data_IF_188214872647
#
_entry.id   IF_188214872647
#
_cell.length_a   1.000
_cell.length_b   1.000
_cell.length_c   1.000
_cell.angle_alpha   90.00
_cell.angle_beta   90.00
_cell.angle_gamma   90.00
#
_symmetry.space_group_name_H-M   'P 1'
#
loop_
_entity.id
_entity.type
_entity.pdbx_description
1 polymer ?
#
# COMPACT_ATOMS: atom_id res chain seq x y z
N UNK A 1 -26.18 -64.44 55.99
CA UNK A 1 -27.03 -63.64 55.08
C UNK A 1 -25.65 -62.47 54.65
N UNK A 2 -25.49 -63.03 53.74
CA UNK A 2 -24.59 -62.03 53.24
C UNK A 2 -24.69 -62.14 51.49
N UNK A 3 -25.05 -60.78 51.43
CA UNK A 3 -25.68 -60.25 50.02
C UNK A 3 -24.90 -59.53 49.60
N UNK A 4 -24.32 -60.08 47.92
CA UNK A 4 -23.71 -60.16 47.17
C UNK A 4 -23.91 -58.52 46.17
N UNK A 5 -23.21 -57.47 46.75
CA UNK A 5 -23.45 -56.44 45.75
C UNK A 5 -22.68 -56.56 44.29
N UNK A 6 -23.65 -56.58 43.67
CA UNK A 6 -23.29 -56.23 42.27
C UNK A 6 -22.96 -54.66 41.94
N UNK A 7 -21.58 -54.73 41.11
CA UNK A 7 -21.09 -53.72 40.52
C UNK A 7 -22.24 -53.31 39.07
N UNK A 8 -22.23 -52.00 39.41
CA UNK A 8 -22.90 -50.98 37.57
C UNK A 8 -21.40 -50.39 37.31
N UNK A 9 -21.08 -50.08 35.85
CA UNK A 9 -20.07 -49.08 35.72
C UNK A 9 -20.76 -48.12 35.23
N UNK A 10 -20.74 -46.91 36.03
CA UNK A 10 -21.74 -45.52 35.62
C UNK A 10 -20.59 -45.26 34.59
N UNK A 11 -21.00 -45.26 32.78
CA UNK A 11 -19.93 -44.98 31.66
C UNK A 11 -20.23 -43.20 31.94
N UNK A 12 -18.89 -42.83 32.74
CA UNK A 12 -18.73 -41.23 32.44
C UNK A 12 -18.78 -41.07 31.02
N UNK A 13 -19.56 -40.35 29.87
CA UNK A 13 -19.36 -39.67 29.00
C UNK A 13 -18.31 -38.51 28.83
N UNK A 14 -17.78 -38.71 28.53
CA UNK A 14 -17.38 -37.17 29.11
C UNK A 14 -16.32 -36.58 27.43
N UNK A 15 -17.79 -36.08 26.33
CA UNK A 15 -17.34 -35.62 25.13
C UNK A 15 -16.66 -34.34 25.42
N UNK A 16 -15.36 -34.01 25.44
CA UNK A 16 -14.70 -32.99 25.55
C UNK A 16 -14.55 -32.59 23.83
N UNK A 17 -15.46 -31.77 23.61
CA UNK A 17 -15.51 -30.67 21.99
C UNK A 17 -14.78 -29.85 22.38
N UNK A 18 -12.91 -30.82 21.48
CA UNK A 18 -12.00 -29.42 21.24
C UNK A 18 -12.32 -28.82 19.94
N UNK A 19 -13.05 -27.50 20.26
CA UNK A 19 -12.82 -26.57 19.34
C UNK A 19 -11.63 -26.28 19.07
N UNK A 20 -10.96 -27.03 17.95
CA UNK A 20 -9.66 -26.20 17.05
C UNK A 20 -10.36 -25.25 16.96
N UNK A 21 -9.56 -24.23 16.98
CA UNK A 21 -9.66 -23.19 16.35
C UNK A 21 -8.61 -22.70 15.11
N UNK A 22 -8.54 -23.18 14.35
CA UNK A 22 -8.00 -23.45 12.71
C UNK A 22 -8.48 -23.12 11.56
N UNK A 23 -9.15 -21.49 12.00
CA UNK A 23 -10.28 -20.95 10.88
C UNK A 23 -10.15 -19.65 10.97
N UNK A 24 -8.48 -19.47 10.73
CA UNK A 24 -9.10 -17.74 10.55
C UNK A 24 -8.79 -17.31 9.48
N UNK A 25 -9.38 -17.75 8.06
CA UNK A 25 -9.39 -17.58 6.70
C UNK A 25 -10.54 -16.91 6.33
N UNK A 26 -11.76 -16.55 6.92
CA UNK A 26 -12.82 -16.14 6.71
C UNK A 26 -13.22 -14.38 6.95
N UNK A 27 -12.04 -13.73 7.13
CA UNK A 27 -12.47 -12.73 8.25
C UNK A 27 -12.03 -11.06 7.20
N UNK A 28 -11.35 -11.59 5.98
CA UNK A 28 -10.80 -11.00 4.83
C UNK A 28 -11.65 -9.25 4.15
N UNK A 29 -13.16 -9.60 4.67
CA UNK A 29 -14.11 -9.08 4.32
C UNK A 29 -14.35 -8.33 5.33
N UNK A 30 -14.84 -8.53 6.49
CA UNK A 30 -15.33 -7.87 7.60
C UNK A 30 -14.62 -7.37 8.37
N UNK A 31 -13.53 -7.29 8.63
CA UNK A 31 -12.69 -6.45 9.45
C UNK A 31 -12.04 -5.26 8.70
N UNK A 32 -11.64 -4.10 8.95
CA UNK A 32 -11.30 -2.79 8.22
C UNK A 32 -9.29 -3.11 7.90
N UNK A 33 -9.12 -2.99 6.73
CA UNK A 33 -7.70 -3.30 6.40
C UNK A 33 -7.07 -2.68 7.44
N UNK A 34 -6.11 -3.75 7.88
CA UNK A 34 -4.69 -2.89 8.72
C UNK A 34 -4.02 -1.66 8.00
N UNK A 35 -3.79 -0.56 8.85
CA UNK A 35 -3.06 0.70 8.30
C UNK A 35 -2.17 0.29 8.45
N UNK A 36 -0.73 0.85 7.64
CA UNK A 36 0.79 0.76 8.31
C UNK A 36 1.12 1.16 9.02
N UNK A 37 1.91 0.75 9.60
CA UNK A 37 2.96 1.17 10.70
C UNK A 37 4.17 2.21 10.40
N UNK A 38 4.30 3.58 10.59
CA UNK A 38 5.47 4.35 10.45
C UNK A 38 6.46 4.41 11.67
N UNK A 39 7.62 4.42 11.43
CA UNK A 39 8.75 4.57 12.43
C UNK A 39 8.41 6.51 12.89
N UNK A 40 8.33 6.45 14.46
CA UNK A 40 8.24 7.72 14.22
C UNK A 40 9.45 9.10 14.30
N UNK A 41 10.88 8.45 13.77
CA UNK A 41 11.49 9.08 13.54
C UNK A 41 11.81 9.44 12.04
N UNK A 42 12.26 8.54 11.30
CA UNK A 42 12.38 8.20 9.61
C UNK A 42 11.09 8.68 8.85
N UNK A 43 10.10 8.35 9.75
CA UNK A 43 8.42 8.26 8.74
C UNK A 43 8.40 7.44 7.80
N UNK A 44 9.68 6.20 7.72
CA UNK A 44 9.48 5.03 6.67
C UNK A 44 8.32 3.81 7.41
N UNK A 45 7.62 3.18 6.48
CA UNK A 45 6.85 2.41 6.84
C UNK A 45 7.85 1.13 7.43
N UNK A 46 7.60 0.61 8.21
CA UNK A 46 7.85 -0.19 9.53
C UNK A 46 7.36 -1.67 9.11
N UNK A 47 5.53 -1.53 9.05
CA UNK A 47 4.99 -2.35 8.94
C UNK A 47 3.76 -2.47 7.68
N UNK A 48 3.34 -2.72 7.22
CA UNK A 48 3.07 -3.14 5.84
C UNK A 48 1.37 -3.35 6.37
N UNK A 49 0.42 -2.51 5.09
CA UNK A 49 -0.99 -2.29 5.31
C UNK A 49 -1.53 -1.04 4.31
N UNK A 50 -2.53 -0.59 4.92
CA UNK A 50 -3.45 0.27 4.00
C UNK A 50 -2.88 2.01 3.80
N UNK A 51 -2.29 2.35 3.22
CA UNK A 51 -2.25 4.02 3.18
C UNK A 51 -3.01 4.81 2.37
N UNK A 52 -3.68 5.81 3.17
CA UNK A 52 -4.45 6.99 1.76
C UNK A 52 -3.48 7.38 1.13
N UNK A 53 -4.20 7.53 -0.15
CA UNK A 53 -3.01 8.11 -1.15
C UNK A 53 -2.24 9.75 -0.90
N UNK A 54 -3.38 10.36 -0.21
CA UNK A 54 -2.80 12.20 0.17
C UNK A 54 -2.10 11.78 1.55
N UNK A 55 -1.80 11.04 1.84
CA UNK A 55 -0.60 10.89 2.99
C UNK A 55 0.50 9.58 2.74
N UNK A 56 0.91 9.33 1.37
CA UNK A 56 1.70 9.03 0.78
C UNK A 56 2.95 10.00 0.66
N UNK A 57 4.50 9.32 0.91
CA UNK A 57 5.37 10.16 0.98
C UNK A 57 6.39 9.41 0.39
N UNK A 58 7.66 10.52 -0.10
CA UNK A 58 8.98 9.75 -1.04
C UNK A 58 9.84 8.53 -0.04
N UNK A 59 9.90 7.71 -0.65
CA UNK A 59 10.33 6.50 0.37
C UNK A 59 9.13 5.64 0.25
N UNK A 60 8.01 5.56 0.25
CA UNK A 60 6.71 4.67 0.65
C UNK A 60 6.97 3.96 -0.76
N UNK A 61 6.84 2.19 -0.18
CA UNK A 61 6.90 1.45 -1.32
C UNK A 61 6.16 0.75 -1.38
N UNK A 62 5.15 0.11 -2.15
CA UNK A 62 3.86 -0.06 -2.22
C UNK A 62 3.34 -0.82 -3.55
N UNK A 63 2.41 -1.81 -3.58
CA UNK A 63 2.10 -2.69 -4.61
C UNK A 63 0.46 -2.12 -5.11
N UNK A 64 0.40 -1.29 -6.05
CA UNK A 64 -0.75 -0.97 -6.74
C UNK A 64 -1.47 -1.68 -7.32
N UNK A 65 -2.64 -2.58 -6.98
CA UNK A 65 -3.21 -3.50 -8.17
C UNK A 65 -4.58 -2.86 -8.48
N UNK A 66 -4.73 -1.45 -8.12
CA UNK A 66 -5.99 -0.59 -8.89
C UNK A 66 -6.29 -0.79 -10.45
N UNK A 67 -7.54 -1.01 -10.42
CA UNK A 67 -7.61 -1.27 -12.14
C UNK A 67 -8.46 0.35 -12.48
N UNK A 68 -8.90 0.83 -11.09
CA UNK A 68 -9.99 1.99 -10.91
C UNK A 68 -9.75 3.77 -11.65
N UNK A 69 -9.98 4.45 -12.60
CA UNK A 69 -9.58 5.65 -12.55
C UNK A 69 -9.47 6.35 -11.35
N UNK A 70 -9.87 5.79 -9.98
CA UNK A 70 -9.85 6.77 -8.88
C UNK A 70 -9.61 5.54 -7.72
N UNK A 71 -8.40 6.34 -6.85
CA UNK A 71 -8.01 5.80 -5.77
C UNK A 71 -7.61 6.18 -4.21
N UNK A 72 -7.61 5.64 -4.05
CA UNK A 72 -7.98 6.80 -2.46
C UNK A 72 -7.33 5.99 -1.62
N UNK A 73 -7.08 4.82 -1.33
CA UNK A 73 -5.90 4.28 -0.66
C UNK A 73 -5.09 2.94 -1.45
N UNK A 74 -3.96 2.80 -0.68
CA UNK A 74 -2.70 2.01 -1.92
C UNK A 74 -2.35 0.99 -0.53
N UNK A 75 -2.25 -1.00 -0.64
CA UNK A 75 -1.30 -1.33 -0.37
C UNK A 75 0.13 -0.84 0.06
N UNK A 76 1.01 -0.66 1.09
CA UNK A 76 2.39 -0.27 1.56
C UNK A 76 2.91 -0.95 2.30
N UNK A 77 4.01 -1.10 2.24
CA UNK A 77 5.09 -2.13 2.91
C UNK A 77 6.21 -1.57 2.74
N UNK A 78 7.07 -1.81 4.48
CA UNK A 78 8.47 -1.80 4.42
C UNK A 78 9.22 -2.03 2.98
N UNK A 79 9.65 -1.32 2.18
CA UNK A 79 10.64 -1.10 1.73
C UNK A 79 11.83 -2.38 1.36
N UNK A 80 12.28 -2.91 2.42
CA UNK A 80 13.04 -4.62 2.66
C UNK A 80 11.89 -6.10 2.14
N UNK A 81 10.47 -5.49 1.96
CA UNK A 81 9.70 -6.38 1.41
C UNK A 81 9.88 -6.62 -0.08
N UNK A 82 9.19 -7.88 -0.49
CA UNK A 82 8.77 -6.84 -1.94
C UNK A 82 7.58 -5.83 -2.46
N UNK A 83 7.90 -5.63 -3.48
CA UNK A 83 7.18 -4.31 -4.09
C UNK A 83 7.28 -3.78 -5.39
N UNK A 84 6.58 -3.38 -5.81
CA UNK A 84 6.64 -3.02 -7.38
C UNK A 84 6.96 -1.57 -7.32
N UNK A 85 6.24 -0.68 -6.92
CA UNK A 85 6.50 0.80 -6.66
C UNK A 85 7.17 1.47 -5.59
N UNK A 86 7.48 2.78 -6.01
CA UNK A 86 8.01 3.22 -4.93
C UNK A 86 7.38 4.98 -5.12
N UNK A 87 7.15 5.68 -4.37
CA UNK A 87 6.81 6.67 -4.40
C UNK A 87 8.60 7.79 -4.29
N UNK A 88 8.58 8.67 -5.24
CA UNK A 88 10.02 9.03 -5.97
C UNK A 88 10.19 10.73 -5.60
N UNK A 89 8.65 11.16 -5.72
CA UNK A 89 8.57 12.26 -6.13
C UNK A 89 7.25 13.09 -5.81
N UNK A 90 7.30 14.58 -5.89
CA UNK A 90 5.90 15.24 -5.54
C UNK A 90 6.23 16.21 -6.17
N UNK A 91 4.80 16.98 -7.12
CA UNK A 91 4.73 17.99 -7.41
C UNK A 91 3.19 18.53 -7.48
N UNK A 92 3.46 19.91 -6.96
CA UNK A 92 2.26 20.56 -7.05
C UNK A 92 2.19 21.50 -7.95
N UNK A 93 0.80 21.06 -8.38
CA UNK A 93 0.41 21.53 -9.22
C UNK A 93 0.12 22.93 -9.62
N UNK A 94 -0.34 23.84 -10.55
CA UNK A 94 -0.06 25.50 -10.88
C UNK A 94 -1.74 25.31 -11.37
N UNK A 95 -2.70 26.53 -10.93
CA UNK A 95 -3.68 27.08 -11.81
C UNK A 95 -4.77 26.92 -9.93
N UNK A 96 -5.70 28.45 -10.38
CA UNK A 96 -6.46 28.68 -9.08
C UNK A 96 -8.15 27.83 -9.19
N UNK A 97 -8.15 27.97 -10.63
CA UNK A 97 -9.47 26.86 -11.02
C UNK A 97 -8.94 25.65 -12.00
N UNK A 98 -9.94 24.64 -11.61
CA UNK A 98 -9.53 23.07 -12.49
C UNK A 98 -9.17 23.60 -13.81
N UNK A 99 -7.93 23.18 -14.30
CA UNK A 99 -7.17 23.20 -15.77
C UNK A 99 -8.12 22.19 -16.36
N UNK A 100 -8.62 21.29 -16.01
CA UNK A 100 -8.92 20.12 -17.12
C UNK A 100 -7.90 19.10 -17.10
N UNK A 101 -8.29 18.06 -17.33
CA UNK A 101 -7.54 16.88 -17.48
C UNK A 101 -6.01 16.69 -17.89
N UNK A 102 -6.24 17.24 -19.11
CA UNK A 102 -4.71 17.36 -20.09
C UNK A 102 -4.05 18.44 -19.54
N UNK A 103 -4.66 19.38 -19.04
CA UNK A 103 -3.47 19.99 -18.42
C UNK A 103 -2.91 19.63 -16.88
N UNK A 104 -3.59 19.23 -16.04
CA UNK A 104 -3.11 18.55 -15.13
C UNK A 104 -2.05 16.81 -15.49
N UNK A 105 -2.23 16.63 -16.54
CA UNK A 105 -1.46 14.87 -17.28
C UNK A 105 -0.46 16.26 -17.90
N UNK A 106 -0.39 16.74 -18.19
CA UNK A 106 1.11 17.31 -18.43
C UNK A 106 1.49 17.82 -17.85
N UNK A 107 1.69 18.87 -16.65
CA UNK A 107 2.27 19.03 -15.65
C UNK A 107 2.81 17.86 -14.81
N UNK A 108 1.67 17.22 -14.50
CA UNK A 108 2.31 15.48 -13.53
C UNK A 108 3.50 15.52 -14.28
N UNK A 109 3.49 14.47 -15.72
CA UNK A 109 4.40 13.90 -16.51
C UNK A 109 5.63 15.18 -16.73
N UNK A 110 5.29 16.18 -16.87
CA UNK A 110 6.59 16.94 -16.54
C UNK A 110 7.26 17.39 -15.66
N UNK A 111 6.74 17.03 -14.18
CA UNK A 111 7.08 17.34 -13.39
C UNK A 111 7.84 15.99 -12.74
N UNK A 112 6.95 14.99 -12.80
CA UNK A 112 7.66 13.72 -12.33
C UNK A 112 8.56 13.29 -13.07
N UNK A 113 8.49 13.41 -14.73
CA UNK A 113 9.75 13.38 -15.84
C UNK A 113 11.28 14.02 -15.16
N UNK A 114 10.94 15.24 -14.58
CA UNK A 114 12.03 16.28 -14.22
C UNK A 114 12.78 15.44 -12.92
N UNK A 115 11.88 14.65 -11.93
CA UNK A 115 12.78 14.31 -10.96
C UNK A 115 13.80 12.65 -10.79
N UNK A 116 12.60 12.42 -11.87
CA UNK A 116 13.32 10.57 -12.81
C UNK A 116 14.96 10.64 -11.77
N UNK A 117 15.44 11.62 -12.66
CA UNK A 117 17.16 11.15 -12.59
C UNK A 117 17.91 11.57 -11.55
N UNK A 118 16.94 12.40 -10.41
CA UNK A 118 17.59 12.76 -9.22
C UNK A 118 17.53 11.92 -8.21
N UNK A 119 16.32 10.60 -8.56
CA UNK A 119 15.91 9.95 -7.22
C UNK A 119 16.84 8.59 -7.97
N UNK A 120 16.69 8.37 -9.74
CA UNK A 120 16.80 6.88 -9.76
C UNK A 120 18.89 7.28 -9.94
N UNK A 121 19.34 8.17 -10.05
CA UNK A 121 20.52 8.41 -10.57
C UNK A 121 21.23 8.49 -11.80
N UNK A 122 20.42 7.77 -12.76
CA UNK A 122 20.47 7.74 -14.24
C UNK A 122 19.18 8.63 -14.88
N UNK A 123 19.10 8.82 -16.46
CA UNK A 123 18.29 9.81 -17.02
C UNK A 123 17.38 8.44 -17.16
N UNK A 124 15.78 9.13 -17.27
CA UNK A 124 15.08 7.90 -17.87
C UNK A 124 14.96 7.12 -19.28
N UNK A 125 15.64 7.76 -20.25
CA UNK A 125 16.03 6.84 -21.61
C UNK A 125 17.05 5.85 -21.49
N UNK A 126 17.47 5.66 -20.23
CA UNK A 126 19.01 4.91 -19.82
C UNK A 126 18.37 3.99 -18.93
N UNK A 127 16.94 4.21 -18.86
CA UNK A 127 16.70 3.18 -17.43
C UNK A 127 15.95 2.13 -17.64
N UNK A 128 15.68 0.97 -16.83
CA UNK A 128 14.86 0.01 -17.56
C UNK A 128 13.49 0.02 -16.42
N UNK A 129 13.53 1.24 -15.34
CA UNK A 129 12.73 1.46 -14.52
C UNK A 129 11.80 2.27 -15.08
N UNK A 130 10.12 2.36 -14.72
CA UNK A 130 9.25 3.60 -15.39
C UNK A 130 8.31 4.24 -14.15
N UNK A 131 7.47 5.19 -14.64
CA UNK A 131 7.22 6.11 -13.98
C UNK A 131 5.50 5.92 -14.27
N UNK A 132 4.91 6.19 -13.32
CA UNK A 132 3.47 6.83 -12.97
C UNK A 132 3.11 7.60 -12.21
N UNK A 133 2.01 8.15 -11.82
CA UNK A 133 1.43 9.39 -10.82
C UNK A 133 0.04 8.98 -10.63
N UNK A 134 -0.01 9.71 -9.59
CA UNK A 134 -1.80 10.07 -9.11
C UNK A 134 -1.10 11.48 -8.87
N UNK A 135 -2.95 12.07 -9.77
CA UNK A 135 -2.93 13.14 -9.67
C UNK A 135 -4.23 13.53 -9.14
N UNK A 136 -4.62 14.57 -8.54
CA UNK A 136 -5.85 15.15 -7.92
C UNK A 136 -6.93 15.39 -9.36
N UNK A 137 -8.31 14.93 -8.59
CA UNK A 137 -9.54 14.72 -9.50
C UNK A 137 -10.03 16.51 -9.69
N UNK A 138 -11.08 16.69 -10.27
CA UNK A 138 -11.69 17.94 -10.27
C UNK A 138 -12.29 18.46 -8.35
N UNK A 139 -12.36 17.10 -8.06
CA UNK A 139 -13.50 16.95 -7.00
C UNK A 139 -12.57 16.78 -6.12
N UNK A 140 -11.18 16.80 -5.80
CA UNK A 140 -10.03 17.00 -5.31
C UNK A 140 -9.95 18.14 -5.12
N UNK A 141 -9.98 18.81 -6.12
CA UNK A 141 -9.18 20.01 -6.48
C UNK A 141 -10.32 21.24 -5.99
N UNK A 142 -11.19 21.15 -6.21
CA UNK A 142 -12.24 21.90 -5.78
C UNK A 142 -12.57 21.78 -4.31
N UNK A 143 -12.51 20.70 -3.51
CA UNK A 143 -13.39 20.48 -2.65
C UNK A 143 -11.81 20.92 -1.25
N UNK A 144 -11.08 20.00 -1.22
CA UNK A 144 -9.69 19.95 -0.41
C UNK A 144 -8.49 21.08 -0.56
N UNK A 145 -8.93 21.51 -2.05
CA UNK A 145 -7.58 22.50 -2.66
C UNK A 145 -6.40 21.18 -2.88
N UNK A 146 -6.49 19.93 -3.33
CA UNK A 146 -5.72 19.40 -3.76
C UNK A 146 -5.14 19.83 -5.02
N UNK A 147 -4.04 20.20 -4.65
CA UNK A 147 -2.98 20.04 -5.92
C UNK A 147 -1.47 19.56 -6.09
N UNK A 148 -1.79 18.48 -5.25
CA UNK A 148 -0.62 17.55 -5.65
C UNK A 148 -0.56 16.14 -6.35
N UNK A 149 0.52 16.00 -7.07
CA UNK A 149 0.66 14.96 -7.75
C UNK A 149 1.80 13.92 -7.09
N UNK A 150 1.61 12.80 -6.73
CA UNK A 150 2.67 11.81 -6.34
C UNK A 150 3.11 11.09 -7.34
N UNK A 151 4.50 11.52 -7.66
CA UNK A 151 4.97 10.53 -8.59
C UNK A 151 5.80 9.30 -7.67
N UNK A 152 5.20 8.17 -8.22
CA UNK A 152 5.52 6.70 -8.26
C UNK A 152 6.46 5.64 -9.72
N UNK A 153 7.69 5.05 -9.07
CA UNK A 153 8.54 4.74 -10.05
C UNK A 153 8.41 2.99 -9.36
N UNK A 154 8.68 2.27 -10.65
CA UNK A 154 7.95 0.70 -10.76
C UNK A 154 9.09 0.30 -11.96
N UNK A 155 9.44 -1.38 -11.45
CA UNK A 155 10.08 -2.39 -12.40
C UNK A 155 8.59 -3.15 -12.46
N UNK A 156 8.64 -3.59 -13.81
CA UNK A 156 8.23 -4.77 -14.72
C UNK A 156 8.56 -6.38 -13.50
N UNK A 157 9.25 -6.17 -12.86
CA UNK A 157 9.04 -7.91 -11.69
C UNK A 157 9.18 -6.80 -10.21
N UNK A 158 8.39 -7.80 -9.12
CA UNK A 158 8.36 -6.73 -8.06
C UNK A 158 10.24 -6.82 -7.39
N UNK A 159 10.76 -6.16 -6.26
CA UNK A 159 12.24 -5.53 -6.02
C UNK A 159 12.15 -5.54 -4.61
N UNK A 160 12.90 -5.98 -3.85
CA UNK A 160 13.33 -5.54 -2.39
C UNK A 160 14.25 -4.49 -2.30
N UNK A 161 13.99 -3.82 -1.33
CA UNK A 161 14.98 -1.86 -1.34
C UNK A 161 14.34 -1.22 -1.86
N UNK A 162 15.01 -0.06 -1.58
CA UNK A 162 14.44 1.11 -2.20
C UNK A 162 15.04 1.55 -4.00
N UNK A 163 14.62 2.01 -4.71
CA UNK A 163 14.94 2.30 -6.09
C UNK A 163 15.56 3.46 -6.46
N UNK A 164 15.51 4.17 -4.92
CA UNK A 164 16.72 5.60 -5.08
C UNK A 164 18.07 4.70 -4.95
N UNK A 165 18.78 5.89 -6.06
CA UNK A 165 20.21 5.33 -6.73
C UNK A 165 20.31 3.99 -7.50
N UNK A 166 19.32 3.42 -7.52
CA UNK A 166 19.43 1.93 -8.42
C UNK A 166 20.32 2.04 -9.32
N UNK A 167 19.95 3.15 -10.09
CA UNK A 167 20.98 3.64 -11.63
C UNK A 167 20.50 2.04 -12.39
N UNK A 168 19.24 1.44 -12.78
CA UNK A 168 18.99 0.72 -14.01
C UNK A 168 17.83 0.78 -14.53
#
# INVERSE_FOLDING_TARGET
MTARRRLLPLALAALAAALTLSGCSVVEGILPKPAETRDAQSGEIVGGGTTDVFTLSVGDCLNDESSSDEVTEVPTVPCSEPHQYEVYGEVTLTGDEWPGEEAVTQQADDGCYAQFQAFVGIVYEDSSLEFNYYTPTEASWNGVDDRLVTCVIYDSAATTGSLAGAAR
#
